data_IF_249328516899
#
_entry.id   IF_249328516899
#
_cell.length_a   1.000
_cell.length_b   1.000
_cell.length_c   1.000
_cell.angle_alpha   90.00
_cell.angle_beta   90.00
_cell.angle_gamma   90.00
#
_symmetry.space_group_name_H-M   'P 1'
#
loop_
_entity.id
_entity.type
_entity.pdbx_description
1 polymer ?
#
# COMPACT_ATOMS: atom_id res chain seq x y z
N UNK A 1 26.89 10.99 25.27
CA UNK A 1 25.59 12.38 24.46
C UNK A 1 24.18 12.19 24.20
N UNK A 2 23.30 12.45 23.78
CA UNK A 2 22.18 12.72 23.84
C UNK A 2 22.17 12.53 22.15
N UNK A 3 22.42 11.95 21.54
CA UNK A 3 22.60 11.94 19.85
C UNK A 3 20.84 12.55 19.20
N UNK A 4 21.23 12.59 18.12
CA UNK A 4 20.66 14.23 17.50
C UNK A 4 19.33 12.66 17.16
N UNK A 5 17.90 13.50 17.37
CA UNK A 5 17.11 12.45 17.65
C UNK A 5 16.47 13.16 16.08
N UNK A 6 16.39 14.30 15.47
CA UNK A 6 15.71 14.73 14.63
C UNK A 6 16.64 15.05 13.63
N UNK A 7 16.63 15.20 11.82
CA UNK A 7 16.89 15.49 11.43
C UNK A 7 16.07 16.58 10.32
N UNK A 8 16.21 17.76 10.21
CA UNK A 8 15.43 17.96 8.71
C UNK A 8 16.71 18.47 7.46
N UNK A 9 15.82 17.90 6.39
CA UNK A 9 16.75 18.20 4.91
C UNK A 9 15.77 19.30 4.06
N UNK A 10 15.99 20.13 3.86
CA UNK A 10 15.68 20.87 2.72
C UNK A 10 16.13 20.58 1.12
N UNK A 11 14.74 20.10 0.95
CA UNK A 11 15.03 18.94 -0.71
C UNK A 11 14.46 20.18 -1.72
N UNK A 12 14.51 21.69 -1.81
CA UNK A 12 14.73 22.25 -2.58
C UNK A 12 15.77 22.36 -3.57
N UNK A 13 15.69 22.24 -4.72
CA UNK A 13 16.75 22.27 -5.93
C UNK A 13 17.51 20.94 -5.53
N UNK A 14 17.54 20.23 -4.77
CA UNK A 14 18.45 19.35 -4.70
C UNK A 14 17.59 18.30 -5.49
N UNK A 15 18.91 17.36 -6.61
CA UNK A 15 18.99 15.75 -7.38
C UNK A 15 18.13 15.05 -6.66
N UNK A 16 17.57 14.15 -6.92
CA UNK A 16 17.42 13.09 -6.25
C UNK A 16 18.60 11.77 -5.86
N UNK A 17 19.14 12.09 -6.34
CA UNK A 17 20.83 11.12 -6.07
C UNK A 17 21.25 11.72 -4.88
N UNK A 18 21.60 13.30 -4.67
CA UNK A 18 21.63 13.79 -4.01
C UNK A 18 20.97 14.13 -2.05
N UNK A 19 19.62 14.03 -2.74
CA UNK A 19 19.10 13.71 -1.86
C UNK A 19 18.75 12.53 -1.03
N UNK A 20 19.16 11.08 -1.51
CA UNK A 20 19.39 9.97 -1.18
C UNK A 20 20.52 9.58 -0.46
N UNK A 21 21.66 10.22 -1.53
CA UNK A 21 22.95 10.02 -0.74
C UNK A 21 23.12 10.81 0.66
N UNK A 22 22.59 12.03 1.07
CA UNK A 22 22.16 12.58 2.46
C UNK A 22 21.63 12.09 3.07
N UNK A 23 20.61 11.11 2.88
CA UNK A 23 19.45 10.57 3.93
C UNK A 23 20.73 9.41 4.01
N UNK A 24 21.13 8.77 3.32
CA UNK A 24 21.88 7.46 4.00
C UNK A 24 23.37 7.84 4.38
N UNK A 25 24.31 8.97 4.11
CA UNK A 25 24.73 9.67 4.68
C UNK A 25 24.84 9.93 6.25
N UNK A 26 23.37 10.77 7.01
CA UNK A 26 22.73 10.90 7.91
C UNK A 26 22.71 9.83 8.94
N UNK A 27 22.16 8.84 8.24
CA UNK A 27 21.84 7.45 8.90
C UNK A 27 23.23 6.34 9.66
N UNK A 28 24.00 6.73 8.36
CA UNK A 28 25.62 6.17 8.58
C UNK A 28 26.54 7.15 9.78
N UNK A 29 26.19 8.47 10.01
CA UNK A 29 26.93 9.33 10.64
C UNK A 29 25.78 9.25 12.06
N UNK A 30 24.55 9.19 12.22
CA UNK A 30 23.74 9.24 13.00
C UNK A 30 22.97 7.63 13.35
N UNK A 31 23.48 6.78 13.93
CA UNK A 31 23.10 5.42 14.22
C UNK A 31 21.49 5.57 14.73
N UNK A 32 21.90 6.11 16.07
CA UNK A 32 20.64 7.11 17.04
C UNK A 32 19.36 7.87 16.68
N UNK A 33 19.66 7.83 15.10
CA UNK A 33 18.55 9.17 14.45
C UNK A 33 17.34 8.29 14.16
N UNK A 34 16.15 9.08 15.05
CA UNK A 34 15.09 8.20 14.81
C UNK A 34 14.11 9.33 13.87
N UNK A 35 14.06 10.91 13.93
CA UNK A 35 13.60 10.98 12.34
C UNK A 35 14.20 11.64 11.53
N UNK A 36 14.10 11.95 10.28
CA UNK A 36 14.32 12.57 9.22
C UNK A 36 13.16 13.43 8.85
N UNK A 37 13.22 14.83 8.70
CA UNK A 37 12.24 15.40 8.09
C UNK A 37 12.77 15.96 6.41
N UNK A 38 11.95 15.62 5.81
CA UNK A 38 12.34 16.28 4.04
C UNK A 38 11.14 17.66 4.15
N UNK A 39 11.77 18.58 3.96
CA UNK A 39 10.85 20.02 3.31
C UNK A 39 11.32 19.89 2.03
N UNK A 40 10.39 20.51 1.08
CA UNK A 40 9.86 21.20 -0.48
C UNK A 40 10.90 19.65 -1.62
N UNK A 41 10.03 18.94 -1.15
CA UNK A 41 10.08 17.76 -1.84
C UNK A 41 9.32 17.64 -3.22
N UNK A 42 10.44 17.45 -4.18
CA UNK A 42 9.39 17.92 -5.63
C UNK A 42 9.71 16.95 -6.61
N UNK A 43 9.34 15.48 -6.35
CA UNK A 43 9.67 14.79 -7.74
C UNK A 43 11.10 13.71 -7.37
N UNK A 44 12.12 14.11 -6.30
CA UNK A 44 13.17 13.16 -5.84
C UNK A 44 12.37 11.89 -5.96
N UNK A 45 13.16 10.82 -6.45
CA UNK A 45 12.69 9.80 -6.71
C UNK A 45 13.85 8.48 -5.60
N UNK A 46 13.09 6.97 -4.96
CA UNK A 46 14.26 6.74 -4.21
C UNK A 46 14.11 7.05 -3.31
N UNK A 47 13.36 7.89 -2.60
CA UNK A 47 13.96 8.18 -1.43
C UNK A 47 13.43 7.46 -0.38
N UNK A 48 14.01 7.08 0.44
CA UNK A 48 14.73 5.71 1.65
C UNK A 48 14.24 4.28 0.85
N UNK A 49 14.95 4.69 -0.22
CA UNK A 49 15.19 3.01 -1.02
C UNK A 49 16.43 2.34 -0.40
N UNK A 50 16.30 1.02 0.13
CA UNK A 50 17.15 -0.07 1.01
C UNK A 50 16.95 0.24 2.53
N UNK A 51 16.43 1.23 3.19
CA UNK A 51 16.75 1.29 4.34
C UNK A 51 15.60 0.59 5.42
N UNK A 52 16.71 -0.09 5.99
CA UNK A 52 16.33 -1.38 7.39
C UNK A 52 16.00 -0.97 8.56
N UNK A 53 15.98 0.68 8.85
CA UNK A 53 16.22 0.86 10.39
C UNK A 53 14.72 0.70 10.97
N UNK A 54 14.85 0.14 12.10
CA UNK A 54 13.18 -0.09 12.26
C UNK A 54 12.26 0.77 13.32
N UNK A 55 12.95 1.37 13.98
CA UNK A 55 12.77 2.56 14.65
C UNK A 55 13.32 4.32 13.88
N UNK A 56 13.21 4.05 12.86
CA UNK A 56 13.06 5.39 11.93
C UNK A 56 11.64 5.77 11.58
N UNK A 57 11.31 7.00 11.65
CA UNK A 57 10.23 7.56 10.81
C UNK A 57 10.86 8.35 9.41
N UNK A 58 10.79 8.85 8.74
CA UNK A 58 10.55 9.85 7.62
C UNK A 58 9.21 10.52 7.31
N UNK A 59 9.22 11.51 7.79
CA UNK A 59 8.27 12.68 6.96
C UNK A 59 8.99 13.60 5.77
N UNK A 60 7.98 13.62 4.78
CA UNK A 60 8.00 14.29 3.57
C UNK A 60 6.78 15.46 3.47
N UNK A 61 7.32 16.52 3.33
CA UNK A 61 6.69 17.51 2.94
C UNK A 61 6.91 18.13 1.57
N UNK A 62 6.03 17.60 0.52
CA UNK A 62 5.89 18.02 -0.85
C UNK A 62 5.42 16.69 -1.74
N UNK A 63 6.07 16.15 -2.99
CA UNK A 63 5.61 15.21 -3.89
C UNK A 63 6.71 14.19 -3.98
N UNK A 64 7.05 13.14 -3.20
CA UNK A 64 8.43 12.27 -3.54
C UNK A 64 7.91 11.56 -4.92
N UNK A 65 8.66 11.34 -5.78
CA UNK A 65 9.11 11.22 -7.05
C UNK A 65 8.97 9.52 -6.97
N UNK A 66 8.79 8.69 -8.30
CA UNK A 66 8.71 7.29 -8.21
C UNK A 66 9.42 6.41 -7.31
N UNK A 67 8.92 5.30 -6.94
CA UNK A 67 9.72 4.16 -6.29
C UNK A 67 10.41 5.07 -4.75
N UNK A 68 9.27 5.32 -4.09
CA UNK A 68 9.23 5.52 -2.57
C UNK A 68 8.88 4.58 -1.84
N UNK A 69 10.58 4.34 -0.84
CA UNK A 69 10.35 3.43 0.46
C UNK A 69 10.88 1.79 -0.80
N UNK A 70 11.39 2.27 -2.03
CA UNK A 70 11.84 0.82 -2.44
C UNK A 70 12.46 -0.08 -2.02
N UNK A 71 12.64 -1.29 -1.84
CA UNK A 71 13.45 -2.39 -0.95
C UNK A 71 13.39 -2.09 0.69
N UNK A 72 12.66 -1.41 1.22
CA UNK A 72 12.85 -0.84 2.54
C UNK A 72 12.67 -1.80 3.09
N UNK A 73 12.90 -1.82 4.76
CA UNK A 73 12.42 -3.12 5.64
C UNK A 73 12.40 -2.63 6.66
N UNK A 74 11.31 -1.83 7.09
CA UNK A 74 11.65 -1.66 8.72
C UNK A 74 10.85 -0.04 9.33
N UNK A 75 11.85 1.04 8.41
CA UNK A 75 10.90 2.84 8.43
C UNK A 75 9.64 2.69 8.46
N UNK A 76 9.06 3.82 8.60
CA UNK A 76 8.01 4.26 8.12
C UNK A 76 8.00 5.59 8.09
N UNK A 77 7.30 5.69 6.74
CA UNK A 77 7.50 6.88 5.64
C UNK A 77 5.98 7.42 6.10
N UNK A 78 6.30 8.60 6.74
CA UNK A 78 5.05 9.56 6.07
C UNK A 78 5.04 10.44 4.96
N UNK A 79 4.36 10.52 4.12
CA UNK A 79 3.67 11.86 3.40
C UNK A 79 2.97 12.74 3.16
N UNK A 80 2.96 13.87 3.78
CA UNK A 80 2.49 14.83 3.61
C UNK A 80 1.71 15.58 2.16
N UNK A 81 1.23 14.95 1.49
CA UNK A 81 0.90 14.85 0.05
C UNK A 81 0.73 13.85 -0.83
N UNK A 82 0.69 13.95 -1.51
CA UNK A 82 0.26 12.88 -3.41
C UNK A 82 2.00 12.44 -3.28
N UNK A 83 1.66 11.25 -3.42
CA UNK A 83 2.77 10.12 -3.98
C UNK A 83 2.90 10.07 -5.81
N UNK A 84 3.97 9.70 -6.66
CA UNK A 84 3.75 9.80 -7.47
C UNK A 84 3.57 8.11 -7.82
N UNK A 85 4.29 7.16 -8.98
CA UNK A 85 4.29 6.01 -9.41
C UNK A 85 5.04 4.99 -8.23
N UNK A 86 4.75 3.76 -7.72
CA UNK A 86 5.27 3.13 -7.48
C UNK A 86 5.79 2.94 -5.75
N UNK A 87 4.92 3.59 -4.95
CA UNK A 87 5.53 3.46 -3.48
C UNK A 87 5.25 2.00 -3.06
N UNK A 88 6.46 1.89 -2.00
CA UNK A 88 6.49 0.27 -2.08
C UNK A 88 6.97 -0.85 -2.52
N UNK A 89 8.09 0.10 -3.44
CA UNK A 89 8.46 -1.66 -4.64
C UNK A 89 9.19 -2.19 -4.02
N UNK A 90 8.79 -3.70 -4.12
CA UNK A 90 9.45 -4.67 -3.48
C UNK A 90 10.11 -4.40 -1.93
N UNK A 91 8.98 -3.70 -1.11
CA UNK A 91 8.95 -3.48 0.46
C UNK A 91 8.41 -5.00 0.84
N UNK A 92 9.51 -5.33 1.88
CA UNK A 92 10.10 -6.41 2.65
C UNK A 92 9.19 -5.99 4.26
N UNK A 93 9.30 -4.84 4.52
CA UNK A 93 9.11 -4.58 5.85
C UNK A 93 8.87 -2.78 6.26
N UNK A 94 8.15 -2.54 7.36
CA UNK A 94 7.76 -1.27 7.50
C UNK A 94 6.55 -0.68 7.62
N UNK A 95 6.43 0.52 7.55
CA UNK A 95 4.80 1.34 7.02
C UNK A 95 4.86 2.40 5.91
N UNK A 96 4.32 3.06 4.53
CA UNK A 96 4.34 4.31 3.93
C UNK A 96 2.64 4.44 4.15
N UNK A 97 2.70 6.03 4.90
CA UNK A 97 1.06 6.63 4.79
C UNK A 97 1.40 7.67 4.09
N UNK A 98 0.65 7.74 3.01
CA UNK A 98 0.13 8.89 2.01
C UNK A 98 -1.23 9.79 2.54
N UNK A 99 -1.21 10.96 2.70
CA UNK A 99 -1.92 11.75 2.96
C UNK A 99 -3.06 12.00 2.01
N UNK A 100 -2.33 12.29 0.89
CA UNK A 100 -3.13 12.18 -0.65
C UNK A 100 -3.49 11.17 -1.41
N UNK A 101 -3.47 11.50 -2.79
CA UNK A 101 -3.46 9.88 -3.83
C UNK A 101 -1.99 9.52 -4.13
N UNK A 102 -1.85 8.44 -4.95
CA UNK A 102 -0.98 7.77 -4.86
C UNK A 102 -1.31 7.52 -6.85
N UNK A 103 -0.06 7.26 -7.11
CA UNK A 103 -0.17 7.25 -8.68
C UNK A 103 -0.36 5.76 -8.75
N UNK A 104 0.20 5.30 -10.29
CA UNK A 104 0.24 3.85 -10.85
C UNK A 104 1.20 3.16 -10.08
N UNK A 105 0.72 1.37 -9.91
CA UNK A 105 1.98 -0.12 -9.27
C UNK A 105 1.89 0.91 -7.74
N UNK A 106 1.57 1.19 -7.33
CA UNK A 106 1.53 1.53 -5.63
C UNK A 106 1.38 0.20 -5.04
N UNK A 107 1.88 -0.32 -4.08
CA UNK A 107 2.27 -1.53 -3.20
C UNK A 107 2.50 -2.84 -4.29
N UNK A 108 3.70 -2.33 -5.43
CA UNK A 108 3.84 -3.30 -6.63
C UNK A 108 5.07 -4.12 -5.63
N UNK A 109 4.47 -5.10 -6.17
CA UNK A 109 5.52 -6.68 -5.44
C UNK A 109 6.02 -6.56 -4.55
N UNK A 110 5.51 -5.91 -3.21
CA UNK A 110 5.47 -6.05 -1.76
C UNK A 110 5.69 -7.42 -1.32
N UNK A 111 6.54 -7.82 -0.37
CA UNK A 111 6.63 -8.73 0.62
C UNK A 111 6.43 -9.40 1.68
N UNK A 112 5.90 -7.81 2.58
CA UNK A 112 6.04 -7.69 3.69
C UNK A 112 5.47 -5.94 4.18
N UNK A 113 5.46 -5.48 5.84
CA UNK A 113 5.16 -4.44 5.98
C UNK A 113 4.02 -4.15 5.02
N UNK A 114 3.69 -2.74 5.34
CA UNK A 114 1.93 -1.98 5.14
C UNK A 114 1.99 -0.57 4.09
N UNK A 115 1.19 -0.29 3.16
CA UNK A 115 0.91 1.03 2.50
C UNK A 115 -0.39 1.07 3.35
N UNK A 116 -0.30 2.96 3.18
CA UNK A 116 -1.87 3.41 3.64
C UNK A 116 -2.01 4.77 2.48
N UNK A 117 -2.91 4.90 1.78
CA UNK A 117 -3.29 5.96 1.05
C UNK A 117 -4.29 6.29 1.15
N UNK A 118 -4.91 7.60 1.58
CA UNK A 118 -5.79 8.48 1.97
C UNK A 118 -6.76 8.54 0.72
N UNK A 119 -6.26 8.58 0.23
CA UNK A 119 -6.92 8.97 -1.72
C UNK A 119 -7.49 7.85 -2.43
N UNK A 120 -7.10 8.23 -3.66
CA UNK A 120 -6.61 7.08 -4.53
C UNK A 120 -5.71 6.39 -5.32
N UNK A 121 -5.72 5.18 -5.46
CA UNK A 121 -4.89 4.52 -6.23
C UNK A 121 -4.99 4.76 -8.02
N UNK A 122 -3.65 4.54 -8.11
CA UNK A 122 -3.56 4.11 -9.89
C UNK A 122 -3.81 2.83 -10.42
N UNK A 123 -3.16 2.73 -11.66
CA UNK A 123 -3.63 1.18 -12.67
C UNK A 123 -2.85 0.22 -11.33
N UNK A 124 -2.90 -0.69 -11.62
CA UNK A 124 -1.73 -2.33 -11.29
C UNK A 124 -1.74 -1.80 -9.79
N UNK A 125 -2.09 -1.37 -9.03
CA UNK A 125 -1.80 -0.89 -7.45
C UNK A 125 -2.44 -2.49 -7.04
N UNK A 126 -0.88 -2.90 -6.09
CA UNK A 126 -0.95 -4.39 -5.72
C UNK A 126 -0.58 -5.22 -6.40
N UNK A 127 0.29 -4.77 -8.11
CA UNK A 127 0.57 -5.91 -8.92
C UNK A 127 1.68 -7.00 -8.45
N UNK A 128 1.74 -7.81 -8.14
CA UNK A 128 2.67 -8.72 -7.42
C UNK A 128 3.07 -9.19 -6.61
N UNK A 129 2.42 -8.47 -5.32
CA UNK A 129 2.16 -8.48 -4.21
C UNK A 129 3.22 -10.44 -3.63
N UNK A 130 3.11 -10.64 -2.89
CA UNK A 130 3.65 -11.89 -2.65
C UNK A 130 3.84 -12.07 -0.72
N UNK A 131 3.15 -13.23 -0.40
CA UNK A 131 3.35 -13.32 0.75
C UNK A 131 3.95 -14.93 1.17
N UNK A 132 4.78 -14.50 2.25
CA UNK A 132 5.59 -16.20 2.57
C UNK A 132 5.03 -16.50 4.05
N UNK A 133 4.82 -17.04 4.39
CA UNK A 133 4.96 -18.32 6.04
C UNK A 133 3.91 -16.82 6.62
N UNK A 134 4.54 -15.85 7.66
CA UNK A 134 3.60 -14.98 8.38
C UNK A 134 3.77 -13.85 7.91
N UNK A 135 4.61 -13.48 6.77
CA UNK A 135 4.97 -12.27 6.11
C UNK A 135 3.94 -12.49 4.82
N UNK A 136 3.09 -11.24 5.52
CA UNK A 136 2.06 -10.34 4.52
C UNK A 136 2.01 -9.41 4.22
N UNK A 137 2.13 -8.65 3.06
CA UNK A 137 2.05 -7.63 2.50
C UNK A 137 0.49 -6.84 2.66
N UNK A 138 0.19 -5.33 3.12
CA UNK A 138 -0.99 -5.25 2.98
C UNK A 138 -1.02 -3.77 2.59
N UNK A 139 -2.10 -3.84 1.85
CA UNK A 139 -2.66 -2.35 0.88
C UNK A 139 -3.66 -1.88 1.38
N UNK A 140 -3.92 -0.75 1.61
CA UNK A 140 -5.17 -0.06 2.54
C UNK A 140 -5.27 1.34 1.24
N UNK A 141 -6.61 1.36 0.48
CA UNK A 141 -6.39 2.61 -0.17
C UNK A 141 -8.12 3.38 0.27
N UNK A 142 -8.15 3.63 0.95
CA UNK A 142 -9.07 5.11 1.68
C UNK A 142 -10.31 5.51 0.10
N UNK A 143 -9.90 5.60 -1.18
CA UNK A 143 -10.70 5.99 -2.29
C UNK A 143 -10.86 4.71 -3.52
N UNK A 144 -10.40 4.88 -4.18
CA UNK A 144 -11.16 4.52 -5.34
C UNK A 144 -9.69 3.61 -5.81
N UNK A 145 -9.41 2.43 -6.41
CA UNK A 145 -8.34 2.15 -7.29
C UNK A 145 -8.80 1.92 -8.73
N UNK A 146 -7.82 2.63 -9.71
CA UNK A 146 -8.16 1.96 -11.18
C UNK A 146 -8.34 0.89 -11.65
N UNK A 147 -8.09 0.16 -12.82
CA UNK A 147 -7.97 -0.99 -13.69
C UNK A 147 -6.80 -1.65 -13.27
N UNK A 148 -7.00 -2.81 -13.11
CA UNK A 148 -6.09 -3.92 -12.30
C UNK A 148 -5.37 -3.75 -11.13
N UNK A 149 -6.44 -3.78 -10.50
CA UNK A 149 -6.19 -3.91 -8.78
C UNK A 149 -5.75 -5.53 -8.55
N UNK A 150 -4.54 -4.88 -8.14
CA UNK A 150 -4.00 -7.09 -7.32
C UNK A 150 -3.78 -7.58 -8.40
N UNK A 151 -3.23 -7.58 -9.70
CA UNK A 151 -2.75 -8.16 -10.93
C UNK A 151 -1.68 -8.75 -10.60
N UNK A 152 -1.69 -10.23 -10.86
CA UNK A 152 -0.88 -11.61 -10.39
C UNK A 152 -0.26 -11.31 -9.01
N UNK A 153 -1.22 -10.99 -7.95
CA UNK A 153 -0.78 -11.17 -6.48
C UNK A 153 -0.90 -12.60 -6.17
N UNK A 154 -0.40 -12.99 -5.59
CA UNK A 154 0.29 -14.00 -5.36
C UNK A 154 0.05 -14.60 -3.98
N UNK A 155 -0.34 -13.34 -2.90
CA UNK A 155 -0.32 -13.20 -1.20
C UNK A 155 -0.56 -11.82 -1.08
N UNK A 156 -1.16 -11.76 0.11
CA UNK A 156 -0.98 -10.47 0.93
C UNK A 156 -2.65 -9.92 0.70
N UNK A 157 -2.69 -8.81 1.37
CA UNK A 157 -4.33 -8.14 1.54
C UNK A 157 -4.37 -6.86 0.84
N UNK A 158 -5.11 -6.88 -0.15
CA UNK A 158 -5.76 -5.27 -0.30
C UNK A 158 -7.02 -5.21 -0.14
N UNK A 159 -7.21 -3.73 0.15
CA UNK A 159 -8.50 -3.11 1.13
C UNK A 159 -8.70 -1.82 0.26
N UNK A 160 -9.87 -1.87 0.15
CA UNK A 160 -10.72 -0.75 -1.19
C UNK A 160 -11.74 0.08 0.09
N UNK A 161 -11.65 1.01 0.67
CA UNK A 161 -12.28 1.54 1.76
C UNK A 161 -13.66 2.08 0.36
N UNK A 162 -13.26 3.20 -0.21
CA UNK A 162 -14.06 3.47 -1.26
C UNK A 162 -14.89 4.35 -0.49
N UNK A 163 -14.66 5.57 0.05
CA UNK A 163 -14.62 6.32 1.23
C UNK A 163 -14.19 7.77 0.71
N UNK A 164 -14.84 9.43 0.52
CA UNK A 164 -14.61 10.44 0.65
C UNK A 164 -13.33 10.84 1.85
N UNK A 165 -12.70 12.41 1.53
CA UNK A 165 -11.87 12.89 2.42
C UNK A 165 -13.03 12.66 4.18
N UNK A 166 -14.23 12.81 3.83
CA UNK A 166 -15.15 12.99 4.91
C UNK A 166 -15.39 11.74 5.82
N UNK A 167 -15.44 10.52 4.79
CA UNK A 167 -16.01 9.05 5.41
C UNK A 167 -17.02 8.75 4.59
N UNK A 168 -17.45 9.05 3.29
CA UNK A 168 -18.77 8.93 2.50
C UNK A 168 -18.63 8.24 2.11
N UNK A 169 -19.86 6.87 1.51
CA UNK A 169 -19.39 6.54 0.12
C UNK A 169 -19.56 6.93 -0.93
N UNK A 170 -18.40 6.73 -2.04
CA UNK A 170 -18.43 6.83 -2.92
C UNK A 170 -19.26 6.08 -4.07
N UNK A 171 -19.85 5.12 -3.51
CA UNK A 171 -21.00 4.92 -4.39
C UNK A 171 -20.36 3.67 -5.55
N UNK A 172 -21.17 3.17 -6.55
CA UNK A 172 -20.16 1.77 -7.45
C UNK A 172 -18.88 1.98 -7.69
N UNK A 173 -17.67 0.89 -7.72
CA UNK A 173 -16.73 1.03 -7.68
C UNK A 173 -16.29 0.77 -9.29
N UNK A 174 -15.81 1.47 -10.10
CA UNK A 174 -15.46 1.41 -11.53
C UNK A 174 -14.51 0.40 -12.23
N UNK A 175 -13.72 0.44 -11.17
CA UNK A 175 -12.44 -0.41 -11.86
C UNK A 175 -12.49 -1.77 -12.57
N UNK A 176 -11.76 -2.32 -13.34
CA UNK A 176 -12.03 -3.57 -14.69
C UNK A 176 -10.76 -4.17 -14.03
N UNK A 177 -11.04 -5.59 -14.25
CA UNK A 177 -9.77 -6.52 -14.31
C UNK A 177 -9.35 -7.06 -13.15
N UNK A 178 -10.07 -6.43 -11.77
CA UNK A 178 -9.59 -6.78 -10.72
C UNK A 178 -9.56 -8.01 -10.53
N UNK A 179 -8.14 -8.04 -9.15
CA UNK A 179 -7.65 -9.05 -9.49
C UNK A 179 -6.82 -10.66 -10.51
N UNK A 180 -7.27 -9.91 -11.81
CA UNK A 180 -6.34 -10.71 -12.60
C UNK A 180 -5.12 -11.23 -12.71
N UNK A 181 -4.50 -12.46 -13.08
CA UNK A 181 -3.75 -13.40 -12.92
C UNK A 181 -3.59 -13.59 -11.49
N UNK A 182 -4.37 -13.72 -10.52
CA UNK A 182 -4.31 -14.06 -8.96
C UNK A 182 -4.29 -15.34 -8.92
N UNK A 183 -3.39 -15.35 -7.28
CA UNK A 183 -2.67 -16.54 -7.25
C UNK A 183 -2.81 -17.16 -5.88
N UNK A 184 -2.69 -15.91 -5.15
CA UNK A 184 -3.09 -16.14 -3.56
C UNK A 184 -3.20 -14.82 -2.91
N UNK A 185 -3.75 -14.81 -2.01
CA UNK A 185 -4.28 -13.61 -1.45
C UNK A 185 -5.99 -13.42 -1.57
N UNK A 186 -6.69 -12.03 -1.04
CA UNK A 186 -7.48 -11.57 -1.13
C UNK A 186 -7.57 -9.93 -0.80
N UNK A 187 -8.51 -9.67 -2.17
CA UNK A 187 -8.65 -8.04 -2.09
C UNK A 187 -10.44 -8.20 -1.31
N UNK A 188 -10.43 -6.93 -0.46
CA UNK A 188 -11.38 -6.35 -0.12
C UNK A 188 -12.10 -5.22 -0.77
N UNK A 189 -13.17 -4.69 -1.08
CA UNK A 189 -13.60 -4.01 -1.26
C UNK A 189 -15.10 -3.71 -0.67
N UNK A 190 -14.99 -2.58 -0.16
CA UNK A 190 -16.52 -1.93 0.77
C UNK A 190 -17.54 -1.88 -0.50
N UNK A 191 -18.28 -2.19 -0.39
CA UNK A 191 -19.26 -2.45 -1.57
C UNK A 191 -19.34 -3.22 -2.43
N UNK A 192 -20.51 -3.44 -3.63
CA UNK A 192 -20.51 -4.32 -4.55
C UNK A 192 -19.65 -4.12 -5.73
N UNK A 193 -18.71 -5.46 -6.00
CA UNK A 193 -18.42 -5.47 -7.60
C UNK A 193 -18.75 -6.66 -8.25
N UNK A 194 -19.38 -6.30 -9.54
CA UNK A 194 -19.66 -7.33 -10.19
C UNK A 194 -18.78 -7.81 -11.13
N UNK A 195 -19.27 -9.47 -11.48
CA UNK A 195 -18.22 -10.43 -12.03
C UNK A 195 -18.22 -10.18 -13.26
N UNK A 196 -18.29 -9.35 -14.17
CA UNK A 196 -17.65 -8.80 -15.58
C UNK A 196 -16.34 -8.10 -15.22
N UNK A 197 -16.00 -7.06 -14.07
CA UNK A 197 -15.09 -6.54 -13.34
C UNK A 197 -14.07 -6.98 -13.26
N UNK A 198 -14.27 -8.91 -12.36
CA UNK A 198 -13.05 -9.36 -12.37
C UNK A 198 -12.36 -9.87 -13.29
N UNK A 199 -10.97 -10.00 -12.78
CA UNK A 199 -10.01 -10.55 -13.91
C UNK A 199 -9.85 -11.92 -13.82
N UNK A 200 -8.67 -12.46 -15.41
CA UNK A 200 -8.95 -13.94 -15.16
C UNK A 200 -8.40 -14.80 -13.72
N UNK A 201 -8.52 -15.47 -13.15
CA UNK A 201 -8.39 -16.67 -12.11
C UNK A 201 -9.03 -15.67 -10.86
N UNK A 202 -9.95 -14.75 -10.72
CA UNK A 202 -9.99 -14.13 -9.71
C UNK A 202 -11.70 -14.43 -9.34
N UNK A 203 -12.32 -14.47 -8.46
CA UNK A 203 -14.32 -14.86 -8.14
C UNK A 203 -14.23 -14.35 -7.15
N UNK A 204 -15.45 -13.43 -6.72
CA UNK A 204 -16.07 -13.15 -5.21
C UNK A 204 -16.60 -14.44 -4.60
N UNK A 205 -15.96 -14.63 -3.56
CA UNK A 205 -15.99 -15.50 -2.37
C UNK A 205 -16.99 -14.40 -1.35
N UNK A 206 -17.28 -15.60 -0.15
CA UNK A 206 -18.41 -14.81 0.61
C UNK A 206 -17.14 -14.37 1.58
N UNK A 207 -17.93 -13.28 1.86
CA UNK A 207 -17.43 -12.75 3.13
C UNK A 207 -17.46 -12.99 4.40
N UNK A 208 -16.94 -13.57 5.27
CA UNK A 208 -17.18 -14.39 6.78
C UNK A 208 -16.67 -13.30 7.87
N UNK A 209 -17.44 -13.90 9.33
CA UNK A 209 -16.51 -12.76 10.35
C UNK A 209 -14.58 -13.37 10.48
N UNK A 210 -14.65 -14.29 10.21
CA UNK A 210 -13.40 -14.07 9.82
C UNK A 210 -12.41 -13.13 9.21
N UNK A 211 -13.03 -12.88 8.16
CA UNK A 211 -12.47 -11.88 7.21
C UNK A 211 -12.50 -10.24 7.68
N UNK A 212 -13.56 -10.30 8.43
CA UNK A 212 -13.51 -9.17 9.16
C UNK A 212 -12.54 -8.91 9.83
N UNK A 213 -12.95 -10.11 10.77
CA UNK A 213 -11.50 -10.38 11.86
C UNK A 213 -10.05 -9.77 11.46
N UNK A 214 -10.01 -10.37 10.03
CA UNK A 214 -8.31 -10.59 9.66
C UNK A 214 -8.27 -8.84 8.89
N UNK A 215 -9.39 -7.89 8.29
CA UNK A 215 -9.08 -6.50 7.83
C UNK A 215 -9.17 -5.68 9.02
N UNK A 216 -9.77 -5.98 10.06
CA UNK A 216 -10.18 -4.77 11.27
C UNK A 216 -8.99 -4.31 11.61
N UNK A 217 -8.08 -4.96 12.54
CA UNK A 217 -6.76 -3.88 12.56
C UNK A 217 -6.18 -2.90 11.43
N UNK A 218 -6.34 -3.54 10.04
CA UNK A 218 -6.16 -2.42 9.12
C UNK A 218 -6.75 -1.31 8.82
N UNK A 219 -8.02 -1.58 9.11
CA UNK A 219 -8.86 -0.10 9.01
C UNK A 219 -9.02 0.12 10.45
N UNK A 220 -8.61 -0.40 11.17
CA UNK A 220 -8.51 0.47 12.89
C UNK A 220 -7.07 1.62 12.84
N UNK A 221 -6.10 0.86 12.15
CA UNK A 221 -5.07 1.88 11.71
C UNK A 221 -4.80 2.94 10.82
N UNK A 222 -5.63 2.33 9.19
CA UNK A 222 -5.83 3.38 8.50
C UNK A 222 -6.81 4.68 9.26
N UNK A 223 -7.88 4.13 9.86
CA UNK A 223 -8.72 5.69 10.60
C UNK A 223 -7.90 6.07 11.76
N UNK A 224 -6.57 5.68 12.73
CA UNK A 224 -5.79 6.79 13.54
C UNK A 224 -4.94 7.20 11.95
N UNK A 225 -4.03 6.88 11.72
CA UNK A 225 -3.77 7.59 10.47
C UNK A 225 -3.89 8.93 9.74
N UNK A 226 -5.10 8.70 9.50
CA UNK A 226 -5.61 9.70 8.72
C UNK A 226 -6.61 10.52 9.97
N UNK A 227 -6.62 10.07 11.07
CA UNK A 227 -7.45 10.90 12.26
C UNK A 227 -9.33 10.78 11.78
N UNK A 228 -9.48 10.04 11.38
CA UNK A 228 -10.72 9.44 11.28
C UNK A 228 -12.07 9.60 12.21
N UNK A 229 -12.87 10.31 12.45
CA UNK A 229 -13.66 9.93 13.14
C UNK A 229 -14.64 8.64 13.66
N UNK A 230 -14.78 7.96 14.81
CA UNK A 230 -15.33 6.95 15.29
C UNK A 230 -16.38 6.40 14.52
N UNK A 231 -17.56 7.31 14.00
CA UNK A 231 -18.23 6.76 13.29
C UNK A 231 -18.18 6.77 12.36
N UNK A 232 -16.96 6.81 11.70
CA UNK A 232 -16.92 6.58 10.06
C UNK A 232 -16.06 5.37 10.17
N UNK A 233 -15.23 5.39 11.44
CA UNK A 233 -14.61 3.61 11.70
C UNK A 233 -15.61 3.06 11.78
N UNK A 234 -16.78 2.82 12.85
CA UNK A 234 -17.74 2.03 12.87
C UNK A 234 -18.52 1.80 11.66
N UNK A 235 -18.80 2.75 10.81
CA UNK A 235 -19.43 2.40 9.76
C UNK A 235 -18.63 1.78 8.46
N UNK A 236 -16.73 2.07 8.82
CA UNK A 236 -16.70 0.59 7.80
C UNK A 236 -16.37 -0.49 7.98
N UNK A 237 -16.17 -0.86 9.05
CA UNK A 237 -16.52 -2.27 9.87
C UNK A 237 -17.99 -2.46 9.96
N UNK A 238 -18.64 -2.32 9.37
CA UNK A 238 -20.33 -2.94 9.77
C UNK A 238 -20.98 -2.39 8.10
N UNK A 239 -19.51 -2.21 7.21
CA UNK A 239 -20.24 -2.07 5.52
C UNK A 239 -20.45 -3.30 4.56
N UNK A 240 -21.16 -3.38 4.31
CA UNK A 240 -20.85 -4.68 3.26
C UNK A 240 -19.76 -4.98 2.61
N UNK A 241 -19.26 -5.96 2.35
CA UNK A 241 -17.66 -6.10 1.66
C UNK A 241 -18.06 -7.23 0.47
N UNK A 242 -17.07 -6.82 -0.50
CA UNK A 242 -16.74 -7.84 -1.33
C UNK A 242 -15.57 -8.25 -1.35
N UNK A 243 -15.46 -10.01 -1.18
CA UNK A 243 -13.97 -10.43 -1.38
C UNK A 243 -14.15 -10.95 -3.00
N UNK A 244 -12.43 -10.91 -3.00
CA UNK A 244 -12.80 -10.80 -4.08
C UNK A 244 -10.88 -12.02 -4.10
N UNK A 245 -10.87 -13.24 -4.66
CA UNK A 245 -9.18 -13.79 -4.59
C UNK A 245 -9.62 -14.95 -5.37
N UNK A 246 -8.63 -15.90 -5.74
CA UNK A 246 -8.44 -16.73 -6.31
C UNK A 246 -9.63 -17.64 -6.28
N UNK A 247 -9.87 -18.48 -7.80
CA UNK A 247 -10.95 -19.08 -8.42
C UNK A 247 -10.82 -20.64 -7.86
N UNK A 248 -9.68 -20.99 -7.35
CA UNK A 248 -9.14 -22.35 -7.11
C UNK A 248 -7.81 -22.31 -6.24
N UNK A 249 -6.79 -23.28 -5.15
CA UNK A 249 -5.97 -23.31 -5.08
C UNK A 249 -4.87 -23.13 -6.19
N UNK A 250 -5.19 -23.97 -7.55
CA UNK A 250 -4.64 -23.96 -8.86
C UNK A 250 -4.97 -23.38 -9.59
N UNK A 251 -5.47 -21.78 -10.08
CA UNK A 251 -6.33 -21.38 -10.91
C UNK A 251 -5.78 -21.40 -12.18
N UNK A 252 -4.47 -21.73 -12.50
CA UNK A 252 -3.61 -21.70 -13.68
C UNK A 252 -3.36 -23.83 -13.78
N UNK A 253 -3.88 -24.25 -13.30
CA UNK A 253 -3.44 -25.45 -13.08
C UNK A 253 -3.40 -26.43 -14.49
N UNK A 254 -4.82 -26.21 -15.39
CA UNK A 254 -5.54 -26.77 -16.38
C UNK A 254 -4.52 -25.95 -17.91
N UNK A 255 -3.70 -24.92 -17.64
CA UNK A 255 -3.54 -24.33 -18.46
C UNK A 255 -2.24 -24.85 -19.21
N UNK A 256 -1.25 -24.74 -18.85
CA UNK A 256 0.12 -25.43 -19.21
C UNK A 256 0.19 -27.18 -19.16
N UNK A 257 -0.66 -27.69 -18.56
CA UNK A 257 -0.75 -29.11 -18.20
C UNK A 257 -2.43 -29.58 -18.53
N UNK A 258 -3.29 -29.35 -19.68
CA UNK A 258 -4.73 -29.95 -19.55
C UNK A 258 -4.73 -31.53 -19.16
N UNK A 259 -3.69 -32.44 -20.07
CA UNK A 259 -4.07 -33.94 -19.87
C UNK A 259 -3.39 -34.38 -18.17
N UNK A 260 -2.73 -33.59 -17.34
CA UNK A 260 -2.53 -33.82 -15.74
C UNK A 260 -3.78 -33.81 -15.01
N UNK A 261 -4.47 -35.39 -14.82
CA UNK A 261 -5.09 -35.27 -14.15
C UNK A 261 -5.93 -36.93 -14.28
#
# INVERSE_FOLDING_TARGET
MKGMEEVVIDAKDMHYRELNEKIHEILRENPDIKKIVLKNVLGQRFIADGIQKKDLTIEIYGIPGGDLGMFMSGPTIIVHGNAEFAPGNTMDDGTIVIYGSSGDVTAHSMRGGKVFVRGDVGYRSGIHMKAYKDKVPVLVIGGRAKDFLGEYMAGGIIIVLNIDEKGNDLGKVKGRMIGTGIHGGAIYIRGEIDKDQLGVAADIKEFTEEDLEKIKPYIEEFCKWFNLPEDVKNKLLNSKWTKIAPISKRPFGKLYTPDLM
#
